data_IF_850814604140
#
_entry.id   IF_850814604140
#
_cell.length_a   1.000
_cell.length_b   1.000
_cell.length_c   1.000
_cell.angle_alpha   90.00
_cell.angle_beta   90.00
_cell.angle_gamma   90.00
#
_symmetry.space_group_name_H-M   'P 1'
#
loop_
_entity.id
_entity.type
_entity.pdbx_description
1 polymer ?
#
# COMPACT_ATOMS: atom_id res chain seq x y z
N UNK A 1 -11.68 26.10 22.32
CA UNK A 1 -11.04 25.28 21.47
C UNK A 1 -9.45 24.70 21.72
N UNK A 2 -10.09 23.74 22.11
CA UNK A 2 -8.64 22.74 23.11
C UNK A 2 -7.64 23.02 21.48
N UNK A 3 -6.54 23.29 21.64
CA UNK A 3 -5.25 23.25 20.76
C UNK A 3 -4.72 22.05 20.64
N UNK A 4 -5.59 21.59 19.55
CA UNK A 4 -5.04 19.90 18.63
C UNK A 4 -3.55 20.08 18.97
N UNK A 5 -2.93 19.27 18.84
CA UNK A 5 -1.67 18.66 18.68
C UNK A 5 -1.65 18.68 17.26
N UNK A 6 0.39 19.71 16.87
CA UNK A 6 0.43 19.41 15.38
C UNK A 6 1.35 18.35 15.38
N UNK A 7 0.94 17.71 13.91
CA UNK A 7 1.56 16.75 13.82
C UNK A 7 2.15 16.59 12.43
N UNK A 8 3.37 16.14 12.18
CA UNK A 8 4.08 16.79 10.64
C UNK A 8 4.53 14.91 10.32
N UNK A 9 4.31 14.43 9.33
CA UNK A 9 4.52 13.23 8.50
C UNK A 9 5.63 13.92 7.42
N UNK A 10 6.39 13.29 7.49
CA UNK A 10 7.61 13.60 6.20
C UNK A 10 7.73 11.94 5.44
N UNK A 11 7.34 11.74 4.43
CA UNK A 11 7.48 11.12 3.23
C UNK A 11 8.04 11.10 1.75
N UNK A 12 8.64 10.58 1.51
CA UNK A 12 9.21 10.04 0.07
C UNK A 12 8.64 10.59 -0.95
N UNK A 13 6.94 10.20 -1.32
CA UNK A 13 6.61 10.51 -2.40
C UNK A 13 5.12 10.69 -1.87
N UNK A 14 4.41 11.82 -2.61
CA UNK A 14 2.63 12.18 -2.54
C UNK A 14 2.19 11.47 -3.44
N UNK A 15 1.15 10.22 -2.48
CA UNK A 15 0.62 9.38 -2.88
C UNK A 15 -1.03 9.74 -2.44
N UNK A 16 -1.98 9.42 -2.95
CA UNK A 16 -3.31 10.02 -3.06
C UNK A 16 -4.35 9.38 -1.73
N UNK A 17 -3.44 8.65 -1.48
CA UNK A 17 -3.99 7.24 -0.22
C UNK A 17 -3.71 8.35 1.37
N UNK A 18 -2.26 8.63 0.93
CA UNK A 18 -1.40 9.13 2.19
C UNK A 18 -2.24 11.01 2.30
N UNK A 19 -2.63 12.00 0.89
CA UNK A 19 -3.40 13.05 1.36
C UNK A 19 -4.19 13.08 1.46
N UNK A 20 -5.70 11.66 1.21
CA UNK A 20 -6.34 11.56 1.54
C UNK A 20 -6.48 10.83 3.44
N UNK A 21 -5.73 10.82 3.59
CA UNK A 21 -5.45 9.99 5.07
C UNK A 21 -4.78 11.17 6.03
N UNK A 22 -3.83 11.89 5.32
CA UNK A 22 -3.25 13.74 6.24
C UNK A 22 -4.96 14.32 5.95
N UNK A 23 -5.94 14.36 5.58
CA UNK A 23 -7.35 15.06 5.39
C UNK A 23 -8.28 14.41 6.26
N UNK A 24 -8.00 13.17 6.57
CA UNK A 24 -8.72 12.60 7.66
C UNK A 24 -8.26 12.52 8.89
N UNK A 25 -7.24 13.33 9.07
CA UNK A 25 -6.60 13.50 10.10
C UNK A 25 -6.71 14.44 11.00
N UNK A 26 -7.35 15.51 10.09
CA UNK A 26 -7.64 16.78 10.68
C UNK A 26 -8.73 16.94 11.63
N UNK A 27 -9.30 15.69 11.69
CA UNK A 27 -10.42 15.76 13.06
C UNK A 27 -9.55 15.58 14.39
N UNK A 28 -8.00 15.18 14.18
CA UNK A 28 -7.53 14.43 15.59
C UNK A 28 -6.63 15.66 16.04
N UNK A 29 -5.61 15.85 14.63
CA UNK A 29 -4.56 16.85 14.43
C UNK A 29 -4.68 17.96 13.78
N UNK A 30 -4.02 19.16 14.16
CA UNK A 30 -3.29 20.11 13.42
C UNK A 30 -2.07 19.37 12.41
N UNK A 31 -2.63 18.43 10.82
CA UNK A 31 -1.73 17.90 10.71
C UNK A 31 -1.19 18.15 9.25
N UNK A 32 -0.06 18.09 9.36
CA UNK A 32 1.37 18.62 7.67
C UNK A 32 1.81 17.41 7.48
N UNK A 33 1.45 17.15 5.93
CA UNK A 33 2.13 15.80 5.16
C UNK A 33 3.00 16.63 4.27
N UNK A 34 4.49 16.29 4.05
CA UNK A 34 5.94 16.82 3.66
C UNK A 34 6.49 15.88 2.85
N UNK A 35 6.73 16.27 1.34
CA UNK A 35 6.78 15.10 0.28
C UNK A 35 8.05 15.21 -0.29
N UNK A 36 9.26 14.65 -0.16
CA UNK A 36 10.29 15.00 -0.87
C UNK A 36 10.87 14.72 -2.83
N UNK A 37 9.69 13.84 -3.04
CA UNK A 37 9.14 14.11 -4.63
C UNK A 37 7.83 14.35 -5.08
N UNK A 38 7.73 15.11 -6.22
CA UNK A 38 6.49 15.15 -6.72
C UNK A 38 6.08 13.79 -7.70
N UNK A 39 5.09 13.99 -7.59
CA UNK A 39 4.52 12.19 -8.72
C UNK A 39 4.79 12.35 -10.24
N UNK A 40 4.79 13.94 -10.20
CA UNK A 40 5.07 14.25 -12.05
C UNK A 40 6.33 13.84 -12.33
N UNK A 41 7.31 13.79 -11.05
CA UNK A 41 8.57 13.16 -11.61
C UNK A 41 9.23 11.45 -11.20
N UNK A 42 7.84 11.08 -10.95
CA UNK A 42 7.92 9.38 -10.95
C UNK A 42 7.40 9.32 -11.98
N UNK A 43 8.23 8.78 -12.97
CA UNK A 43 7.85 8.07 -13.97
C UNK A 43 7.19 6.74 -14.24
N UNK A 44 7.33 6.15 -13.00
CA UNK A 44 6.43 4.59 -12.82
C UNK A 44 5.61 4.41 -12.78
N UNK A 45 4.76 5.96 -11.93
CA UNK A 45 3.39 6.27 -11.30
C UNK A 45 2.34 6.54 -12.54
N UNK A 46 2.93 6.97 -13.32
CA UNK A 46 2.19 8.01 -14.30
C UNK A 46 1.24 9.12 -13.99
N UNK A 47 0.59 10.20 -14.66
CA UNK A 47 0.19 11.61 -14.20
C UNK A 47 -1.38 10.90 -13.32
N UNK A 48 -1.92 9.80 -13.56
CA UNK A 48 -3.09 9.91 -12.61
C UNK A 48 -3.18 9.89 -11.37
N UNK A 49 -1.93 10.18 -10.68
CA UNK A 49 -1.60 10.14 -9.15
C UNK A 49 -1.72 11.45 -9.14
N UNK A 50 -1.44 12.46 -10.29
CA UNK A 50 -1.89 13.52 -9.46
C UNK A 50 -3.29 14.23 -8.94
N UNK A 51 -3.12 14.88 -7.67
CA UNK A 51 -4.18 14.86 -6.78
C UNK A 51 -4.11 15.76 -6.87
N UNK A 52 -5.44 16.89 -5.95
CA UNK A 52 -5.10 18.16 -5.36
C UNK A 52 -4.78 17.49 -3.62
N UNK A 53 -3.13 17.95 -3.63
CA UNK A 53 -2.49 18.59 -2.33
C UNK A 53 -3.27 18.78 -1.09
N UNK A 54 -4.55 19.91 -1.56
CA UNK A 54 -5.11 21.05 -0.57
C UNK A 54 -4.12 21.63 0.09
N UNK A 55 -4.42 22.32 1.64
CA UNK A 55 -3.64 23.17 2.63
C UNK A 55 -3.00 22.07 3.43
N UNK A 56 -2.64 21.12 3.53
CA UNK A 56 -2.33 20.18 4.23
C UNK A 56 -0.79 19.92 4.18
N UNK A 57 -0.68 19.34 2.67
CA UNK A 57 0.13 18.70 1.89
C UNK A 57 1.44 19.67 1.08
N UNK A 58 2.40 19.61 0.90
CA UNK A 58 3.36 20.00 0.43
C UNK A 58 4.79 19.14 -0.18
N UNK A 59 5.42 19.60 -1.10
CA UNK A 59 6.81 19.07 -1.52
C UNK A 59 7.74 20.06 -1.24
N UNK A 60 8.60 19.52 -0.80
CA UNK A 60 9.81 20.16 -0.22
C UNK A 60 10.53 20.76 -1.15
N UNK A 61 11.44 22.09 -1.38
CA UNK A 61 11.74 22.17 -2.15
C UNK A 61 13.22 23.16 -2.05
N UNK A 62 14.33 23.08 -2.47
CA UNK A 62 14.69 22.04 -3.84
C UNK A 62 15.17 21.29 -2.32
N UNK A 63 14.96 20.14 -3.32
CA UNK A 63 15.30 18.47 -2.77
C UNK A 63 16.58 18.09 -3.74
N UNK A 64 18.11 17.54 -3.20
CA UNK A 64 18.75 16.64 -3.71
C UNK A 64 18.27 14.94 -3.36
N UNK A 65 18.25 14.59 -4.48
CA UNK A 65 18.00 12.78 -4.74
C UNK A 65 19.43 11.91 -5.34
N UNK A 66 19.29 11.07 -4.18
CA UNK A 66 20.26 9.99 -4.94
C UNK A 66 19.76 8.68 -4.93
N UNK A 67 19.90 8.01 -6.18
CA UNK A 67 19.80 6.23 -5.86
C UNK A 67 21.19 5.97 -5.59
N UNK A 68 21.22 5.53 -4.35
CA UNK A 68 22.12 4.30 -3.97
C UNK A 68 21.79 2.69 -3.44
N UNK A 69 22.31 1.74 -3.86
CA UNK A 69 21.65 0.35 -3.72
C UNK A 69 21.09 -0.31 -3.00
N UNK A 70 21.63 0.28 -1.72
CA UNK A 70 20.80 -0.35 -0.39
C UNK A 70 19.94 0.38 0.08
N UNK A 71 20.18 1.75 0.07
CA UNK A 71 19.11 2.73 0.70
C UNK A 71 18.56 3.66 -0.50
N UNK A 72 17.40 2.79 -0.80
CA UNK A 72 16.84 2.84 -2.14
C UNK A 72 16.44 4.34 -2.91
N UNK A 73 16.29 5.42 -1.89
CA UNK A 73 16.08 6.48 -2.01
C UNK A 73 16.35 7.49 -0.89
N UNK A 74 17.60 8.49 -1.42
CA UNK A 74 18.11 9.44 -0.30
C UNK A 74 17.75 10.78 -0.35
N UNK A 75 16.61 11.46 -0.26
CA UNK A 75 16.47 12.80 -0.26
C UNK A 75 17.16 13.49 0.60
N UNK A 76 17.51 14.68 0.31
CA UNK A 76 17.85 16.04 0.83
C UNK A 76 17.38 17.22 0.78
N UNK A 77 16.57 17.76 1.77
CA UNK A 77 15.93 18.69 1.44
C UNK A 77 16.34 19.65 2.50
N UNK A 78 16.75 20.73 1.59
CA UNK A 78 17.72 22.23 2.01
C UNK A 78 16.74 23.03 2.86
N UNK A 79 15.55 23.20 2.57
CA UNK A 79 14.60 24.02 3.46
C UNK A 79 13.97 23.50 4.94
N UNK A 80 13.82 21.82 4.74
CA UNK A 80 13.94 21.25 5.85
C UNK A 80 13.62 22.23 7.60
N UNK A 81 15.25 22.77 7.79
CA UNK A 81 15.25 23.08 9.17
C UNK A 81 14.04 24.16 8.97
N UNK A 82 14.51 24.63 8.43
CA UNK A 82 13.35 26.11 7.68
C UNK A 82 11.87 26.19 8.37
N UNK A 83 11.49 25.64 7.53
CA UNK A 83 9.81 24.42 7.76
C UNK A 83 9.51 24.03 8.79
N UNK A 84 10.80 23.42 9.65
CA UNK A 84 10.14 22.72 10.80
C UNK A 84 10.25 23.65 12.35
N UNK A 85 11.03 24.83 11.93
CA UNK A 85 11.01 26.24 12.91
C UNK A 85 9.89 27.09 12.73
N UNK A 86 9.37 27.10 11.50
CA UNK A 86 8.15 27.80 10.60
C UNK A 86 6.79 26.70 11.53
N UNK A 87 6.44 25.71 11.39
CA UNK A 87 5.55 25.11 11.39
C UNK A 87 5.24 24.27 12.97
N UNK A 88 6.58 24.29 13.42
CA UNK A 88 6.93 23.90 14.88
C UNK A 88 6.00 22.60 15.42
N UNK A 89 6.13 21.90 14.70
CA UNK A 89 5.30 20.16 15.42
C UNK A 89 5.89 20.06 16.80
N UNK A 90 4.41 19.24 17.16
CA UNK A 90 4.69 18.70 18.55
C UNK A 90 4.99 17.14 18.11
N UNK A 91 4.42 16.55 17.61
CA UNK A 91 4.77 15.17 16.76
C UNK A 91 5.71 15.09 15.16
N UNK A 92 6.99 14.78 14.98
CA UNK A 92 7.48 14.51 13.59
C UNK A 92 7.24 12.69 13.44
N UNK A 93 6.46 12.36 12.58
CA UNK A 93 6.71 11.25 12.20
C UNK A 93 7.13 11.20 11.00
N UNK A 94 7.98 10.14 10.80
CA UNK A 94 9.42 9.59 9.12
C UNK A 94 8.82 8.56 8.47
N UNK A 95 8.68 9.00 6.95
CA UNK A 95 8.65 7.63 6.89
C UNK A 95 9.13 6.62 6.47
N UNK A 96 10.12 5.64 7.73
CA UNK A 96 11.29 5.12 7.07
C UNK A 96 12.68 5.53 7.93
N UNK A 97 13.48 4.57 8.45
CA UNK A 97 14.54 5.02 8.98
C UNK A 97 15.98 5.51 8.07
N UNK A 98 15.73 5.56 6.92
CA UNK A 98 16.93 5.47 6.25
C UNK A 98 17.41 6.96 5.21
N UNK A 99 16.05 7.44 5.23
CA UNK A 99 15.87 9.09 4.37
C UNK A 99 16.70 9.73 5.15
N UNK A 100 17.86 10.64 4.54
CA UNK A 100 19.44 11.49 5.24
C UNK A 100 18.14 12.74 5.30
N UNK A 101 16.94 13.26 4.99
CA UNK A 101 16.42 14.33 5.77
C UNK A 101 15.14 13.80 7.07
N UNK A 102 14.59 12.33 7.13
CA UNK A 102 14.27 11.87 8.07
C UNK A 102 15.42 11.89 9.30
N UNK A 103 16.68 11.51 9.23
CA UNK A 103 17.54 11.86 10.48
C UNK A 103 17.49 13.11 10.43
N UNK A 104 18.05 14.29 9.48
CA UNK A 104 18.01 15.48 10.18
C UNK A 104 16.78 16.62 11.19
N UNK A 105 15.76 15.75 10.69
CA UNK A 105 14.31 15.85 11.31
C UNK A 105 14.18 15.39 12.30
N UNK A 106 14.45 14.05 12.72
CA UNK A 106 14.40 13.48 14.02
C UNK A 106 15.47 13.77 14.19
N UNK A 107 16.80 14.59 14.48
CA UNK A 107 17.59 15.03 15.54
C UNK A 107 17.07 16.55 15.87
N UNK A 108 16.26 17.13 14.95
CA UNK A 108 15.97 18.44 15.17
C UNK A 108 14.67 17.95 16.31
N UNK A 109 13.87 17.10 16.55
CA UNK A 109 12.82 16.84 16.83
C UNK A 109 12.77 16.27 18.52
N UNK A 110 13.68 15.39 18.66
CA UNK A 110 14.87 15.39 19.87
C UNK A 110 15.24 16.30 20.72
N UNK A 111 16.17 17.55 19.83
CA UNK A 111 16.95 18.33 20.48
C UNK A 111 16.00 19.35 21.02
N UNK A 112 14.36 19.98 20.29
CA UNK A 112 13.74 20.59 20.84
C UNK A 112 12.48 20.29 21.67
N UNK A 113 12.64 18.95 21.91
CA UNK A 113 11.79 18.40 23.08
C UNK A 113 10.35 17.33 22.20
N UNK A 114 10.67 17.43 21.07
CA UNK A 114 9.33 17.02 20.35
C UNK A 114 9.31 15.35 20.11
N UNK A 115 7.71 14.88 20.04
CA UNK A 115 7.35 13.43 20.34
C UNK A 115 7.65 12.84 18.85
N UNK A 116 8.42 11.52 18.64
CA UNK A 116 8.78 11.19 17.34
C UNK A 116 8.32 9.73 17.25
N UNK A 117 7.86 10.03 15.67
CA UNK A 117 7.16 8.53 15.38
C UNK A 117 7.99 8.10 14.14
N UNK A 118 8.66 6.63 14.06
CA UNK A 118 8.95 5.65 12.80
C UNK A 118 7.53 4.93 12.07
N UNK A 119 7.34 5.57 11.20
CA UNK A 119 6.43 4.62 10.06
C UNK A 119 7.05 3.50 8.91
N UNK A 120 6.98 2.20 9.04
CA UNK A 120 7.63 1.23 8.36
C UNK A 120 6.91 0.04 8.24
N UNK A 121 7.15 -0.53 7.43
CA UNK A 121 6.93 -1.87 7.03
C UNK A 121 8.36 -2.76 6.86
N UNK A 122 7.89 -4.20 6.27
CA UNK A 122 8.86 -4.91 6.81
C UNK A 122 9.88 -4.71 5.96
N UNK A 123 10.99 -5.07 6.58
CA UNK A 123 12.14 -4.26 6.34
C UNK A 123 13.20 -6.23 5.39
N UNK A 124 12.72 -6.99 5.21
CA UNK A 124 12.94 -8.32 4.45
C UNK A 124 12.50 -7.89 3.08
N UNK A 125 13.31 -8.77 2.18
CA UNK A 125 12.81 -8.73 0.66
C UNK A 125 12.40 -9.70 0.76
N UNK A 126 11.78 -10.65 -0.64
CA UNK A 126 11.22 -11.87 -1.36
C UNK A 126 12.00 -12.86 -0.76
N UNK A 127 13.33 -12.96 -0.44
CA UNK A 127 13.81 -13.53 -0.10
C UNK A 127 14.04 -13.95 1.55
N UNK A 128 13.71 -13.26 2.51
CA UNK A 128 13.92 -12.74 3.74
C UNK A 128 14.99 -12.42 3.77
N UNK A 129 15.41 -11.80 3.29
CA UNK A 129 16.95 -11.27 3.14
C UNK A 129 16.66 -9.64 3.88
N UNK A 130 17.66 -9.53 5.20
CA UNK A 130 17.38 -8.22 5.62
C UNK A 130 18.11 -7.26 5.06
N UNK A 131 17.10 -5.89 4.44
CA UNK A 131 17.98 -4.87 3.67
C UNK A 131 18.65 -4.30 4.42
N UNK A 132 20.29 -4.07 3.68
CA UNK A 132 21.16 -3.65 4.68
C UNK A 132 22.51 -4.23 5.79
N UNK A 133 21.39 -5.55 5.49
CA UNK A 133 22.39 -6.34 6.94
C UNK A 133 22.10 -6.30 8.35
N UNK A 134 22.62 -6.86 9.00
CA UNK A 134 22.45 -6.75 10.49
C UNK A 134 23.67 -5.35 11.02
N UNK A 135 24.50 -5.06 10.62
CA UNK A 135 25.50 -4.07 10.78
C UNK A 135 24.04 -2.77 10.98
N UNK A 136 23.75 -2.31 9.60
CA UNK A 136 23.31 -1.54 9.47
C UNK A 136 21.78 -1.05 10.49
N UNK A 137 21.31 -2.22 10.74
CA UNK A 137 20.06 -1.99 11.72
C UNK A 137 20.49 -1.70 12.86
N UNK A 138 21.56 -2.26 13.13
CA UNK A 138 22.29 -2.18 14.59
C UNK A 138 22.75 -0.55 14.94
N UNK A 139 23.53 -0.24 13.27
CA UNK A 139 23.81 1.28 13.26
C UNK A 139 22.36 2.33 13.38
N UNK A 140 21.52 2.22 12.76
CA UNK A 140 19.73 2.67 12.76
C UNK A 140 19.31 2.61 14.30
N UNK A 141 19.22 1.32 14.61
CA UNK A 141 18.58 1.21 16.06
C UNK A 141 19.98 2.38 17.09
N UNK A 142 20.81 2.00 17.45
CA UNK A 142 22.01 3.08 18.30
C UNK A 142 20.88 4.57 18.20
N UNK A 143 20.92 4.97 16.60
CA UNK A 143 20.72 5.93 16.42
C UNK A 143 19.04 6.38 16.44
N UNK A 144 18.18 5.56 16.40
CA UNK A 144 16.85 5.89 16.73
C UNK A 144 16.64 4.91 18.15
N UNK A 145 17.40 4.75 18.90
CA UNK A 145 17.20 4.10 20.33
C UNK A 145 15.90 5.13 21.80
N UNK A 146 16.35 6.43 21.06
CA UNK A 146 15.37 7.30 21.38
C UNK A 146 14.09 7.63 21.49
N UNK A 147 13.27 6.85 19.95
CA UNK A 147 12.25 7.19 19.27
C UNK A 147 11.52 6.85 20.45
N UNK A 148 10.22 7.36 20.26
CA UNK A 148 9.05 7.62 21.26
C UNK A 148 8.03 6.27 20.78
N UNK A 149 7.83 6.12 19.39
CA UNK A 149 7.22 4.75 18.91
C UNK A 149 7.68 4.63 17.44
N UNK A 150 7.30 3.05 17.50
CA UNK A 150 7.65 2.81 15.87
C UNK A 150 6.52 1.94 15.35
N UNK A 151 5.42 2.81 14.39
CA UNK A 151 4.80 2.16 13.75
C UNK A 151 4.78 1.11 12.55
N UNK A 152 4.31 -0.10 12.39
CA UNK A 152 4.22 -0.75 11.45
C UNK A 152 2.93 -1.28 11.03
N UNK A 153 3.21 -1.75 9.75
CA UNK A 153 2.37 -1.95 8.99
C UNK A 153 0.80 -3.31 9.18
N UNK A 154 1.50 -4.26 9.96
CA UNK A 154 1.25 -5.71 10.34
C UNK A 154 1.81 -6.52 11.20
N UNK A 155 1.08 -7.24 12.05
CA UNK A 155 1.14 -7.61 13.38
C UNK A 155 2.78 -8.68 13.24
N UNK A 156 2.79 -9.67 12.09
CA UNK A 156 4.20 -10.23 11.69
C UNK A 156 5.45 -9.49 11.76
N UNK A 157 5.08 -8.17 11.36
CA UNK A 157 5.81 -6.97 11.61
C UNK A 157 6.43 -6.58 12.44
N UNK A 158 5.82 -6.89 14.21
CA UNK A 158 5.92 -6.20 15.20
C UNK A 158 6.92 -7.35 15.74
N UNK A 159 7.20 -8.50 15.75
CA UNK A 159 8.06 -8.86 16.59
C UNK A 159 9.25 -8.52 15.98
N UNK A 160 9.55 -8.60 14.28
CA UNK A 160 11.07 -8.04 13.80
C UNK A 160 11.56 -6.96 14.40
N UNK A 161 10.44 -5.93 14.96
CA UNK A 161 11.04 -4.73 15.23
C UNK A 161 10.87 -4.12 16.75
N UNK A 162 10.07 -5.07 17.06
CA UNK A 162 10.51 -5.35 18.50
C UNK A 162 11.25 -6.10 19.35
N UNK A 163 11.76 -7.41 18.60
CA UNK A 163 12.74 -8.46 19.35
C UNK A 163 13.93 -8.32 18.68
N UNK A 164 14.08 -8.47 17.41
CA UNK A 164 15.21 -8.93 16.71
C UNK A 164 15.93 -6.86 16.28
N UNK A 165 14.85 -5.96 16.41
CA UNK A 165 15.69 -4.24 15.95
C UNK A 165 15.47 -3.94 17.88
N UNK A 166 15.01 -4.63 18.31
CA UNK A 166 15.33 -3.86 19.79
C UNK A 166 14.34 -2.39 20.10
N UNK A 167 13.18 -2.48 19.67
CA UNK A 167 12.57 -1.63 19.77
C UNK A 167 11.57 -1.63 21.09
N UNK A 168 11.69 -2.62 21.79
CA UNK A 168 10.91 -3.00 22.65
C UNK A 168 9.15 -2.50 22.48
N UNK A 169 8.58 -2.07 23.64
CA UNK A 169 7.10 -1.77 23.71
C UNK A 169 7.30 -0.58 22.83
N UNK A 170 8.02 0.44 22.35
CA UNK A 170 7.98 1.68 21.44
C UNK A 170 7.44 0.85 19.79
N UNK A 171 7.24 -0.14 19.43
CA UNK A 171 6.47 -0.90 18.54
C UNK A 171 5.25 -1.27 18.91
N UNK A 172 4.38 -0.63 17.62
CA UNK A 172 2.93 -0.49 17.58
C UNK A 172 2.10 -1.07 16.37
N UNK A 173 1.14 -1.61 15.63
CA UNK A 173 0.63 -1.72 14.63
C UNK A 173 -0.15 -0.11 14.77
N UNK A 174 -0.47 -0.03 13.01
CA UNK A 174 -0.87 0.92 12.68
C UNK A 174 -1.89 0.27 11.18
N UNK A 175 -3.05 0.24 11.07
CA UNK A 175 -3.38 -0.46 9.63
C UNK A 175 -2.77 0.83 8.41
N UNK A 176 -3.01 -0.04 7.23
CA UNK A 176 -2.91 1.24 5.90
C UNK A 176 -4.03 1.89 6.10
N UNK A 177 -4.25 2.86 5.58
CA UNK A 177 -5.31 3.41 5.31
C UNK A 177 -5.87 3.41 4.00
N UNK A 178 -6.90 3.47 3.48
CA UNK A 178 -7.72 2.73 2.37
C UNK A 178 -8.47 3.42 1.90
N UNK A 179 -8.62 4.30 0.21
CA UNK A 179 -9.56 5.01 0.28
C UNK A 179 -10.96 4.22 -0.51
N UNK A 180 -11.53 3.64 -0.03
CA UNK A 180 -12.81 2.84 -0.01
C UNK A 180 -13.95 3.11 -0.44
N UNK A 181 -14.43 3.64 0.08
CA UNK A 181 -15.78 5.07 0.26
C UNK A 181 -16.24 4.33 -0.94
N UNK A 182 -15.77 4.87 -2.16
CA UNK A 182 -16.18 4.89 -3.52
C UNK A 182 -16.61 3.24 -4.30
N UNK A 183 -15.73 2.16 -3.51
CA UNK A 183 -15.65 0.75 -3.73
C UNK A 183 -17.13 0.27 -3.12
N UNK A 184 -16.79 0.89 -1.75
CA UNK A 184 -17.99 0.23 -1.21
C UNK A 184 -19.49 0.36 -1.76
N UNK A 185 -19.69 1.37 -2.46
CA UNK A 185 -20.92 1.78 -3.12
C UNK A 185 -21.39 0.40 -4.12
N UNK A 186 -20.27 0.12 -4.69
CA UNK A 186 -20.61 -1.08 -6.09
C UNK A 186 -21.30 -2.11 -5.67
N UNK A 187 -22.58 -2.27 -6.36
CA UNK A 187 -23.49 -3.14 -5.72
C UNK A 187 -22.69 -4.63 -5.92
N UNK A 188 -23.00 -5.94 -4.87
CA UNK A 188 -22.22 -6.69 -5.26
C UNK A 188 -22.77 -7.93 -6.42
N UNK A 189 -21.87 -8.72 -7.07
CA UNK A 189 -22.17 -9.63 -8.19
C UNK A 189 -22.90 -10.68 -7.89
N UNK A 190 -23.73 -10.93 -9.27
CA UNK A 190 -24.01 -12.00 -9.11
C UNK A 190 -23.48 -13.33 -10.01
N UNK A 191 -24.13 -14.36 -10.42
CA UNK A 191 -23.67 -14.89 -11.35
C UNK A 191 -24.01 -14.59 -12.70
N UNK A 192 -22.74 -14.76 -13.54
CA UNK A 192 -22.61 -14.40 -14.78
C UNK A 192 -22.12 -15.30 -15.61
N UNK A 193 -22.71 -15.24 -17.24
CA UNK A 193 -22.19 -16.30 -18.33
C UNK A 193 -20.23 -16.55 -18.55
N UNK A 194 -19.96 -14.73 -18.27
CA UNK A 194 -18.52 -14.77 -18.07
C UNK A 194 -17.89 -13.95 -17.28
N UNK A 195 -16.71 -13.80 -16.71
CA UNK A 195 -16.27 -12.91 -15.70
C UNK A 195 -15.19 -12.30 -16.33
N UNK A 196 -14.90 -11.12 -15.84
CA UNK A 196 -13.81 -10.18 -15.67
C UNK A 196 -12.80 -10.52 -14.63
N UNK A 197 -12.12 -10.40 -15.16
CA UNK A 197 -10.48 -10.53 -14.21
C UNK A 197 -9.47 -9.63 -14.50
N UNK A 198 -9.05 -9.57 -12.91
CA UNK A 198 -8.61 -7.67 -12.73
C UNK A 198 -6.90 -8.06 -12.80
N UNK A 199 -5.87 -7.91 -13.04
CA UNK A 199 -4.32 -7.59 -12.47
C UNK A 199 -4.43 -6.41 -12.65
N UNK A 200 -4.05 -5.45 -11.15
CA UNK A 200 -4.39 -4.43 -11.22
C UNK A 200 -3.03 -3.37 -10.75
N UNK A 201 -2.36 -4.44 -10.05
CA UNK A 201 -0.54 -4.47 -9.75
C UNK A 201 0.44 -3.52 -11.17
N UNK A 202 1.32 -2.91 -10.75
CA UNK A 202 2.15 -2.34 -11.52
C UNK A 202 2.76 -3.75 -12.39
N UNK A 203 3.20 -3.70 -13.67
CA UNK A 203 4.02 -5.02 -14.40
C UNK A 203 5.84 -4.81 -13.96
N UNK A 204 5.75 -5.40 -12.77
CA UNK A 204 7.17 -5.54 -12.33
C UNK A 204 7.32 -6.98 -12.29
N UNK A 205 8.59 -7.49 -12.28
CA UNK A 205 8.89 -9.17 -11.84
C UNK A 205 8.26 -9.75 -10.38
N UNK A 206 8.00 -9.00 -9.50
CA UNK A 206 7.59 -8.89 -8.42
C UNK A 206 6.40 -9.29 -8.27
N UNK A 207 5.52 -8.96 -9.07
CA UNK A 207 4.06 -8.96 -9.16
C UNK A 207 3.30 -10.10 -10.26
N UNK A 208 4.88 -10.39 -11.11
CA UNK A 208 4.45 -12.30 -12.02
C UNK A 208 3.15 -11.53 -12.84
N UNK A 209 3.07 -9.80 -14.00
CA UNK A 209 2.51 -10.33 -14.71
C UNK A 209 1.97 -10.77 -15.96
N UNK A 210 3.25 -11.53 -16.17
CA UNK A 210 3.59 -12.52 -17.37
C UNK A 210 2.59 -13.77 -16.81
N UNK A 211 2.88 -14.08 -15.37
CA UNK A 211 2.28 -15.47 -15.08
C UNK A 211 0.90 -15.35 -14.98
N UNK A 212 0.58 -13.81 -14.77
CA UNK A 212 -0.98 -13.21 -14.82
C UNK A 212 -1.83 -13.86 -15.57
N UNK A 213 -1.06 -13.43 -17.04
CA UNK A 213 -1.25 -13.83 -18.49
C UNK A 213 -1.49 -15.13 -18.92
N UNK A 214 -0.25 -15.80 -18.09
CA UNK A 214 -0.60 -17.47 -18.69
C UNK A 214 -1.81 -18.54 -18.11
N UNK A 215 -2.26 -17.83 -16.37
CA UNK A 215 -3.15 -17.94 -15.97
C UNK A 215 -4.67 -17.69 -16.92
N UNK A 216 -4.43 -16.58 -17.31
CA UNK A 216 -5.74 -15.95 -18.20
C UNK A 216 -6.17 -16.95 -19.26
N UNK A 217 -4.36 -17.22 -20.31
CA UNK A 217 -4.91 -17.60 -21.19
C UNK A 217 -5.15 -19.33 -20.73
N UNK A 218 -4.96 -20.03 -19.82
CA UNK A 218 -6.21 -21.21 -19.50
C UNK A 218 -7.56 -21.06 -18.94
N UNK A 219 -7.40 -19.68 -18.22
CA UNK A 219 -9.13 -19.61 -18.00
C UNK A 219 -10.02 -19.15 -19.33
N UNK A 220 -9.30 -18.38 -20.39
CA UNK A 220 -9.83 -18.07 -21.84
C UNK A 220 -10.14 -19.62 -22.90
N UNK A 221 -9.00 -20.76 -22.39
CA UNK A 221 -9.10 -21.60 -23.06
C UNK A 221 -10.97 -22.85 -22.50
N UNK A 222 -11.02 -22.62 -21.36
CA UNK A 222 -12.15 -23.27 -20.85
C UNK A 222 -13.16 -22.35 -20.72
N UNK A 223 -13.17 -20.79 -20.98
CA UNK A 223 -14.23 -19.74 -20.63
C UNK A 223 -14.22 -19.08 -21.50
N UNK A 224 -14.61 -19.07 -22.97
CA UNK A 224 -13.97 -18.15 -23.96
C UNK A 224 -14.61 -16.68 -24.22
N UNK A 225 -15.62 -16.46 -23.52
CA UNK A 225 -15.93 -14.99 -23.13
C UNK A 225 -15.75 -13.81 -21.76
N UNK A 226 -14.44 -14.92 -21.31
CA UNK A 226 -13.38 -13.97 -20.00
C UNK A 226 -12.98 -12.93 -20.73
N UNK A 227 -12.74 -11.95 -20.10
CA UNK A 227 -12.19 -11.16 -20.23
C UNK A 227 -10.93 -10.79 -18.78
N UNK A 228 -9.96 -9.99 -19.37
CA UNK A 228 -8.44 -9.56 -18.57
C UNK A 228 -8.46 -8.08 -18.30
N UNK A 229 -8.53 -7.22 -17.25
CA UNK A 229 -8.24 -5.78 -17.04
C UNK A 229 -6.61 -6.21 -16.36
N UNK A 230 -6.05 -5.18 -17.00
CA UNK A 230 -4.37 -5.04 -16.88
C UNK A 230 -4.07 -3.57 -16.73
N UNK A 231 -3.31 -3.52 -15.85
CA UNK A 231 -2.50 -2.34 -15.73
C UNK A 231 -1.55 -1.86 -17.14
N UNK A 232 -1.35 -0.82 -17.21
CA UNK A 232 -0.22 -1.03 -18.23
C UNK A 232 1.07 -0.32 -17.65
N UNK A 233 1.09 0.15 -16.81
CA UNK A 233 2.85 0.68 -16.18
C UNK A 233 3.62 -0.90 -15.64
N UNK A 234 4.71 -0.22 -15.87
CA UNK A 234 6.20 -1.26 -15.23
C UNK A 234 7.05 -1.61 -16.25
N UNK A 235 8.30 -2.23 -15.99
CA UNK A 235 9.34 -2.64 -16.81
C UNK A 235 9.07 -3.55 -17.63
N UNK A 236 8.43 -4.72 -17.23
CA UNK A 236 7.59 -6.11 -18.12
C UNK A 236 6.62 -5.52 -18.68
N UNK A 237 6.40 -4.09 -19.45
CA UNK A 237 5.17 -3.43 -19.94
C UNK A 237 5.56 -4.06 -21.33
N UNK A 238 6.43 -3.97 -22.31
CA UNK A 238 6.47 -4.13 -23.23
C UNK A 238 6.93 -5.96 -23.81
N UNK A 239 7.10 -6.74 -22.16
CA UNK A 239 7.19 -7.96 -22.47
C UNK A 239 6.03 -8.76 -22.38
N UNK A 240 5.53 -8.03 -21.79
CA UNK A 240 3.71 -8.70 -21.22
C UNK A 240 2.20 -8.30 -22.83
N UNK A 241 3.11 -7.35 -23.65
CA UNK A 241 2.77 -6.60 -24.85
C UNK A 241 2.70 -8.22 -25.53
N UNK A 242 4.09 -8.78 -25.82
CA UNK A 242 4.92 -9.93 -26.78
C UNK A 242 3.73 -11.23 -26.34
N UNK A 243 3.70 -10.97 -24.72
CA UNK A 243 2.90 -12.26 -24.35
C UNK A 243 1.56 -12.17 -24.89
N UNK A 244 0.99 -11.64 -24.93
CA UNK A 244 -0.47 -11.74 -25.30
C UNK A 244 -0.08 -11.76 -26.69
N UNK A 245 0.37 -11.58 -27.41
CA UNK A 245 0.65 -12.37 -28.45
C UNK A 245 1.03 -13.14 -29.15
N UNK A 246 1.87 -13.68 -28.19
CA UNK A 246 2.36 -15.13 -28.15
C UNK A 246 1.30 -16.15 -27.51
N UNK A 247 0.29 -15.94 -26.59
CA UNK A 247 -0.75 -15.91 -26.33
C UNK A 247 -2.11 -16.37 -26.89
N UNK A 248 -2.01 -15.12 -27.92
CA UNK A 248 -3.20 -14.93 -28.78
C UNK A 248 -4.66 -14.13 -27.62
N UNK A 249 -4.15 -13.22 -27.23
CA UNK A 249 -4.81 -12.60 -26.23
C UNK A 249 -5.26 -11.43 -26.64
N UNK A 250 -4.89 -11.15 -28.23
CA UNK A 250 -5.34 -9.65 -27.80
C UNK A 250 -6.93 -8.59 -28.05
N UNK A 251 -8.23 -10.01 -27.90
CA UNK A 251 -9.18 -9.59 -28.14
C UNK A 251 -9.94 -10.09 -26.54
N UNK A 252 -8.82 -10.50 -25.88
CA UNK A 252 -9.54 -10.78 -24.28
C UNK A 252 -8.74 -9.53 -23.45
N UNK A 253 -7.60 -8.83 -23.61
CA UNK A 253 -7.12 -8.46 -22.95
C UNK A 253 -7.11 -7.05 -22.94
N UNK A 254 -7.28 -6.10 -22.03
CA UNK A 254 -7.58 -4.76 -21.84
C UNK A 254 -6.63 -4.46 -21.06
N UNK A 255 -5.73 -3.23 -21.76
CA UNK A 255 -4.84 -2.60 -20.80
C UNK A 255 -5.73 -1.10 -20.50
N UNK A 256 -5.13 -1.18 -18.87
CA UNK A 256 -6.02 0.44 -18.09
C UNK A 256 -5.21 1.71 -18.67
N UNK A 257 -5.18 2.10 -20.20
CA UNK A 257 -4.35 3.20 -20.12
C UNK A 257 -5.47 4.63 -20.13
N UNK A 258 -6.66 4.37 -20.02
CA UNK A 258 -7.25 5.31 -20.36
C UNK A 258 -8.14 6.34 -18.37
N UNK A 259 -7.12 6.26 -17.78
CA UNK A 259 -7.72 6.06 -16.03
C UNK A 259 -7.11 7.42 -16.05
N UNK A 260 -8.28 8.58 -16.08
CA UNK A 260 -7.80 9.69 -15.86
C UNK A 260 -7.27 10.32 -14.53
N UNK A 261 -7.69 9.94 -13.06
CA UNK A 261 -7.42 10.24 -12.26
C UNK A 261 -7.34 8.80 -11.04
N UNK A 262 -7.17 8.99 -9.85
CA UNK A 262 -7.24 8.11 -8.99
C UNK A 262 -8.34 7.95 -8.66
N UNK A 263 -9.48 9.02 -8.50
CA UNK A 263 -10.43 8.91 -8.08
C UNK A 263 -11.73 7.99 -9.02
N UNK A 264 -11.30 7.70 -9.66
CA UNK A 264 -11.49 6.73 -11.33
C UNK A 264 -11.62 5.39 -11.04
N UNK A 265 -10.52 5.04 -10.33
CA UNK A 265 -10.19 3.60 -10.09
C UNK A 265 -10.91 2.52 -9.85
N UNK A 266 -11.82 3.23 -8.72
CA UNK A 266 -12.82 2.17 -8.64
C UNK A 266 -13.88 1.91 -9.31
N UNK A 267 -14.14 2.53 -10.73
CA UNK A 267 -14.67 2.12 -11.89
C UNK A 267 -13.95 0.95 -12.26
N UNK A 268 -13.10 1.17 -12.41
CA UNK A 268 -12.45 -0.60 -12.83
C UNK A 268 -12.19 -1.57 -12.18
N UNK A 269 -12.39 -1.67 -10.55
CA UNK A 269 -13.03 -2.32 -9.98
C UNK A 269 -14.40 -2.87 -10.07
N UNK A 270 -15.38 -2.10 -10.24
CA UNK A 270 -16.47 -2.35 -10.77
C UNK A 270 -17.34 -2.66 -11.54
N UNK A 271 -16.45 -2.83 -12.76
CA UNK A 271 -16.18 -3.53 -13.99
C UNK A 271 -15.49 -5.15 -13.88
N UNK A 272 -14.98 -5.66 -12.75
CA UNK A 272 -14.30 -6.35 -12.65
C UNK A 272 -14.68 -7.43 -11.56
N UNK A 273 -14.57 -8.90 -11.48
CA UNK A 273 -15.60 -9.74 -10.82
C UNK A 273 -14.49 -10.52 -10.15
N UNK A 274 -13.11 -11.11 -10.50
CA UNK A 274 -12.07 -11.99 -9.52
C UNK A 274 -10.96 -10.83 -9.89
N UNK A 275 -10.08 -10.67 -9.13
CA UNK A 275 -8.56 -10.51 -8.43
C UNK A 275 -7.84 -11.30 -9.02
N UNK A 276 -6.98 -11.38 -9.55
CA UNK A 276 -5.63 -12.18 -9.76
C UNK A 276 -4.57 -11.79 -9.46
N UNK A 277 -3.87 -12.37 -8.41
CA UNK A 277 -2.52 -11.76 -7.73
C UNK A 277 -1.90 -12.61 -7.71
N UNK A 278 -0.89 -12.96 -8.44
CA UNK A 278 0.27 -13.90 -9.08
C UNK A 278 1.52 -13.58 -8.03
N UNK A 279 1.81 -12.65 -7.15
CA UNK A 279 2.67 -11.64 -6.95
C UNK A 279 4.48 -13.18 -6.16
N UNK A 280 5.15 -13.06 -6.29
CA UNK A 280 6.41 -13.33 -6.37
C UNK A 280 6.77 -12.83 -4.73
N UNK A 281 6.17 -12.02 -4.09
CA UNK A 281 6.10 -10.79 -3.12
C UNK A 281 5.20 -10.05 -2.87
N UNK A 282 4.99 -9.50 -1.92
CA UNK A 282 3.99 -8.33 -1.73
C UNK A 282 4.20 -7.95 0.00
N UNK A 283 4.26 -6.93 0.72
CA UNK A 283 4.11 -6.30 1.79
C UNK A 283 2.62 -5.72 2.59
N UNK A 284 1.30 -6.70 2.01
CA UNK A 284 0.72 -6.04 1.71
C UNK A 284 0.03 -5.11 0.59
N UNK A 285 -1.36 -4.86 0.42
CA UNK A 285 -1.35 -3.98 -0.93
C UNK A 285 -3.01 -3.39 -1.32
N UNK A 286 -2.71 -2.06 -1.24
CA UNK A 286 -4.11 -1.58 -1.41
C UNK A 286 -4.94 -2.01 -1.91
N UNK A 287 -4.37 -2.86 -3.62
CA UNK A 287 -5.25 -3.68 -4.50
C UNK A 287 -5.80 -4.64 -3.77
N UNK A 288 -5.22 -5.16 -3.08
CA UNK A 288 -6.43 -6.12 -2.01
C UNK A 288 -7.61 -5.72 -1.69
N UNK A 289 -7.37 -4.48 -0.79
CA UNK A 289 -8.34 -3.29 0.37
C UNK A 289 -9.35 -3.11 -0.63
N UNK A 290 -8.99 -2.82 -1.77
CA UNK A 290 -9.64 -1.98 -3.33
C UNK A 290 -10.82 -3.25 -3.53
N UNK A 291 -10.43 -4.36 -3.97
CA UNK A 291 -10.88 -5.38 -3.96
C UNK A 291 -11.92 -6.27 -3.13
N UNK A 292 -11.52 -6.03 -1.93
CA UNK A 292 -12.25 -6.59 -0.86
C UNK A 292 -13.85 -5.64 -0.87
N UNK A 293 -13.37 -4.25 -0.90
CA UNK A 293 -14.33 -3.41 -0.67
C UNK A 293 -15.40 -3.36 -1.53
N UNK A 294 -14.66 -3.75 -3.11
CA UNK A 294 -15.74 -4.05 -4.29
C UNK A 294 -16.49 -5.00 -4.37
N UNK A 295 -16.19 -5.86 -3.18
CA UNK A 295 -16.93 -7.38 -3.29
C UNK A 295 -16.33 -8.22 -5.00
N UNK A 296 -14.88 -8.08 -4.76
CA UNK A 296 -14.53 -9.25 -5.23
C UNK A 296 -14.31 -10.50 -5.19
N UNK A 297 -14.03 -11.77 -5.98
CA UNK A 297 -13.35 -12.68 -5.77
C UNK A 297 -11.94 -12.64 -5.49
N UNK A 298 -11.33 -13.25 -5.11
CA UNK A 298 -9.79 -13.12 -5.14
C UNK A 298 -9.10 -13.91 -4.93
N UNK A 299 -8.07 -14.39 -5.51
CA UNK A 299 -6.98 -15.73 -5.88
C UNK A 299 -5.77 -14.86 -5.74
N UNK A 300 -4.84 -15.39 -5.17
CA UNK A 300 -3.93 -14.20 -4.31
C UNK A 300 -2.69 -15.92 -4.15
N UNK A 301 -1.70 -15.30 -4.50
CA UNK A 301 -0.10 -15.63 -4.02
C UNK A 301 -0.14 -16.02 -2.46
N UNK A 302 0.10 -17.15 -2.11
CA UNK A 302 0.55 -17.34 -0.22
C UNK A 302 1.98 -16.61 -0.28
N UNK A 303 2.19 -15.97 -1.21
CA UNK A 303 3.53 -15.10 -0.90
C UNK A 303 3.57 -13.36 -0.60
N UNK A 304 2.10 -13.29 -0.55
CA UNK A 304 1.28 -12.13 -0.20
C UNK A 304 1.58 -12.13 1.34
N UNK A 305 2.71 -10.91 1.93
CA UNK A 305 2.31 -10.77 3.51
C UNK A 305 1.84 -9.87 3.96
N UNK A 306 2.04 -10.02 5.46
CA UNK A 306 1.51 -8.59 6.30
C UNK A 306 -0.58 -8.20 6.05
N UNK A 307 -0.92 -9.61 4.81
CA UNK A 307 -2.69 -9.12 5.05
C UNK A 307 -3.47 -10.81 5.85
N UNK A 308 -2.70 -11.53 6.45
CA UNK A 308 -3.26 -12.39 7.04
C UNK A 308 -4.11 -12.36 8.26
N UNK A 309 -4.21 -11.35 8.93
CA UNK A 309 -5.38 -10.98 9.97
C UNK A 309 -6.87 -10.31 8.94
N UNK A 310 -6.52 -10.09 7.42
CA UNK A 310 -7.78 -9.31 6.67
C UNK A 310 -7.99 -10.69 5.46
N UNK A 311 -7.48 -11.53 4.74
CA UNK A 311 -7.56 -12.42 4.02
C UNK A 311 -7.17 -13.93 4.31
N UNK A 312 -8.40 -14.16 4.71
CA UNK A 312 -7.61 -15.78 5.22
C UNK A 312 -8.27 -17.00 3.89
N UNK A 313 -7.38 -17.59 3.75
CA UNK A 313 -7.63 -18.44 3.33
C UNK A 313 -9.20 -19.00 3.79
N UNK A 314 -9.30 -19.86 2.24
CA UNK A 314 -10.87 -21.10 2.32
C UNK A 314 -11.64 -19.82 2.87
N UNK A 315 -11.57 -18.77 3.73
CA UNK A 315 -13.14 -18.04 4.74
C UNK A 315 -13.48 -16.75 3.82
N UNK A 316 -12.39 -16.06 3.03
CA UNK A 316 -12.66 -14.91 2.20
C UNK A 316 -11.82 -14.63 1.09
N UNK A 317 -10.59 -15.41 0.51
CA UNK A 317 -10.25 -15.25 -0.26
C UNK A 317 -9.77 -17.04 -1.25
N UNK A 318 -8.81 -17.02 -1.92
CA UNK A 318 -7.82 -18.47 -2.21
C UNK A 318 -6.14 -17.90 -2.12
N UNK A 319 -5.69 -18.10 -1.36
CA UNK A 319 -4.15 -18.25 -1.46
C UNK A 319 -3.70 -19.51 -1.79
N UNK A 320 -2.54 -19.54 -2.61
CA UNK A 320 -2.60 -20.79 -3.39
C UNK A 320 -0.56 -20.05 -3.88
N UNK A 321 0.00 -21.55 -3.82
CA UNK A 321 1.21 -21.07 -4.75
C UNK A 321 1.02 -19.91 -6.54
N UNK A 322 2.21 -19.61 -6.47
CA UNK A 322 2.02 -18.57 -8.14
C UNK A 322 2.18 -19.26 -9.32
N UNK A 323 1.50 -20.60 -9.41
CA UNK A 323 1.76 -21.20 -10.51
C UNK A 323 0.24 -21.44 -10.81
N UNK A 324 0.36 -21.45 -12.54
CA UNK A 324 -0.90 -21.06 -13.25
C UNK A 324 -1.74 -22.61 -12.93
N UNK A 325 -1.50 -23.70 -12.51
CA UNK A 325 -2.93 -24.27 -12.23
C UNK A 325 -3.39 -24.18 -11.27
N UNK A 326 -2.97 -24.08 -10.31
CA UNK A 326 -2.98 -23.77 -8.62
C UNK A 326 -4.30 -22.90 -8.78
N UNK A 327 -3.84 -21.69 -9.70
CA UNK A 327 -4.35 -20.71 -9.86
C UNK A 327 -6.08 -20.69 -10.57
N UNK A 328 -5.92 -21.34 -11.58
CA UNK A 328 -6.73 -22.03 -12.25
C UNK A 328 -8.02 -23.31 -11.57
N UNK A 329 -7.00 -23.36 -10.38
CA UNK A 329 -8.62 -24.62 -9.61
C UNK A 329 -8.94 -24.06 -8.96
N UNK A 330 -8.53 -22.82 -8.11
CA UNK A 330 -8.59 -21.97 -7.22
C UNK A 330 -10.19 -20.80 -8.41
N UNK A 331 -9.47 -19.90 -9.20
CA UNK A 331 -10.10 -19.60 -10.52
C UNK A 331 -11.58 -20.19 -10.00
N UNK A 332 -11.65 -21.79 -10.56
CA UNK A 332 -12.56 -22.50 -11.11
C UNK A 332 -13.93 -22.36 -9.87
N UNK A 333 -13.13 -22.75 -9.07
CA UNK A 333 -13.91 -22.92 -7.78
C UNK A 333 -15.16 -21.64 -7.94
N UNK A 334 -14.90 -20.45 -7.41
CA UNK A 334 -15.81 -19.06 -8.10
C UNK A 334 -16.37 -19.43 -9.34
N UNK A 335 -15.90 -19.95 -10.08
CA UNK A 335 -17.10 -19.51 -11.44
C UNK A 335 -17.49 -21.00 -11.04
N UNK A 336 -17.25 -21.90 -10.85
CA UNK A 336 -18.48 -22.89 -10.78
C UNK A 336 -19.57 -23.46 -9.50
N UNK A 337 -19.00 -21.91 -8.89
CA UNK A 337 -19.96 -22.12 -6.73
C UNK A 337 -19.78 -20.62 -6.96
N UNK A 338 -21.12 -19.90 -7.40
CA UNK A 338 -21.10 -18.63 -7.78
C UNK A 338 -21.99 -18.19 -5.96
N UNK A 339 -22.50 -19.18 -5.22
CA UNK A 339 -22.59 -18.34 -3.93
C UNK A 339 -21.51 -18.51 -2.87
N UNK A 340 -20.62 -19.36 -3.14
CA UNK A 340 -19.68 -19.34 -2.33
C UNK A 340 -18.53 -17.72 -2.71
N UNK A 341 -18.58 -17.30 -3.71
CA UNK A 341 -18.49 -16.21 -4.50
C UNK A 341 -18.86 -14.92 -3.52
N UNK A 342 -20.47 -15.06 -3.53
CA UNK A 342 -20.93 -14.46 -2.55
C UNK A 342 -20.86 -13.95 -1.16
N UNK A 343 -20.49 -15.23 -0.46
CA UNK A 343 -20.18 -15.38 0.51
C UNK A 343 -18.64 -14.97 0.98
N UNK A 344 -17.53 -15.44 0.45
CA UNK A 344 -16.25 -14.42 0.08
C UNK A 344 -16.59 -12.89 -0.09
N UNK A 345 -17.50 -12.07 -0.95
CA UNK A 345 -17.46 -11.21 -1.53
C UNK A 345 -18.28 -9.99 -0.09
N UNK A 346 -19.27 -10.81 0.68
CA UNK A 346 -19.87 -10.20 1.82
C UNK A 346 -19.29 -10.08 3.12
N UNK A 347 -18.32 -11.00 3.47
CA UNK A 347 -17.24 -11.40 3.77
C UNK A 347 -15.81 -10.05 4.13
N UNK A 348 -15.66 -9.85 2.68
CA UNK A 348 -14.70 -8.97 2.04
C UNK A 348 -14.77 -7.72 2.49
N UNK A 349 -16.10 -7.26 2.40
CA UNK A 349 -16.86 -5.81 2.07
C UNK A 349 -17.23 -5.48 3.88
N UNK A 350 -16.88 -6.74 4.75
CA UNK A 350 -17.02 -6.69 6.62
C UNK A 350 -15.43 -6.24 6.89
N UNK A 351 -14.69 -7.16 5.97
CA UNK A 351 -13.37 -7.18 7.38
C UNK A 351 -12.33 -5.73 6.51
N UNK A 352 -13.06 -4.96 5.49
CA UNK A 352 -12.43 -4.14 4.88
C UNK A 352 -12.49 -2.83 5.91
N UNK A 353 -14.30 -2.46 6.00
CA UNK A 353 -14.70 -1.72 6.61
C UNK A 353 -13.11 -0.78 7.88
N UNK A 354 -12.92 -1.50 8.76
CA UNK A 354 -11.88 -1.04 9.46
C UNK A 354 -10.38 0.16 8.88
N UNK A 355 -10.43 -0.53 7.66
CA UNK A 355 -9.27 0.15 6.79
C UNK A 355 -9.57 1.38 6.34
N UNK A 356 -10.87 1.79 6.06
CA UNK A 356 -11.27 3.10 5.52
C UNK A 356 -10.33 4.20 5.93
N UNK A 357 -10.25 5.08 5.21
CA UNK A 357 -9.70 6.59 6.19
C UNK A 357 -9.93 7.19 7.30
N UNK A 358 -11.64 7.17 7.33
CA UNK A 358 -12.22 7.75 8.56
C UNK A 358 -11.75 6.64 10.05
N UNK A 359 -11.82 5.47 9.62
CA UNK A 359 -11.70 4.42 10.97
C UNK A 359 -9.71 4.23 11.43
N UNK A 360 -8.95 4.10 10.30
CA UNK A 360 -7.32 4.21 10.14
C UNK A 360 -7.38 5.53 10.60
N UNK A 361 -7.90 6.77 10.64
CA UNK A 361 -7.20 7.85 11.21
C UNK A 361 -7.67 7.56 12.73
N UNK A 362 -8.88 7.69 13.16
CA UNK A 362 -9.52 7.53 14.56
C UNK A 362 -8.77 6.46 15.24
N UNK A 363 -8.15 4.78 14.82
CA UNK A 363 -7.30 4.09 15.57
C UNK A 363 -6.00 4.83 15.28
N UNK A 364 -5.52 5.68 14.66
CA UNK A 364 -3.79 5.87 14.67
C UNK A 364 -3.77 6.62 15.68
N UNK A 365 -5.19 8.41 15.80
CA UNK A 365 -5.08 9.24 16.40
C UNK A 365 -5.26 8.36 18.38
N UNK A 366 -5.84 7.10 18.38
CA UNK A 366 -6.20 7.19 19.50
C UNK A 366 -4.64 6.42 20.15
N UNK A 367 -4.30 5.58 19.01
CA UNK A 367 -2.83 4.82 19.26
C UNK A 367 -2.05 5.93 20.14
N UNK A 368 -1.60 6.83 18.97
CA UNK A 368 -1.22 8.03 19.31
C UNK A 368 -0.68 8.66 20.49
N UNK A 369 -2.15 9.42 20.39
CA UNK A 369 -2.74 10.03 22.08
C UNK A 369 -2.04 9.24 23.02
N UNK A 370 -2.34 8.09 23.19
CA UNK A 370 -1.99 7.20 24.19
C UNK A 370 -0.66 6.84 24.02
N UNK A 371 -0.09 6.30 23.59
CA UNK A 371 1.07 5.97 23.58
C UNK A 371 2.25 7.17 23.98
N UNK A 372 2.04 8.38 23.27
CA UNK A 372 2.83 9.38 23.30
C UNK A 372 2.09 10.00 24.73
N UNK A 373 1.51 9.70 25.46
CA UNK A 373 0.85 10.17 26.50
C UNK A 373 0.10 12.06 26.38
N UNK A 374 -0.28 12.35 25.09
CA UNK A 374 -1.08 13.61 24.92
C UNK A 374 -1.93 13.97 25.91
N UNK A 375 -1.98 14.99 25.87
CA UNK A 375 -3.21 15.83 26.71
C UNK A 375 -4.19 15.78 25.36
N UNK A 376 -5.39 14.93 25.48
CA UNK A 376 -6.67 14.98 24.68
C UNK A 376 -7.59 16.44 24.99
#
# INVERSE_FOLDING_TARGET
MRNRSKLLFLSSCAVPQQIKFCNALQKYFEAEFWFYESPENNKIRGKFWLTDFGNYCKILKPVLFFKSGFLSHKYWAFSLIKELKIFNPDIVMLGGFSIPSNIIAYRWAKKNGKKTIVFTERSRNQHGVLRGGGAIWRLLHWFYRDVDMVMVTAEDVVKQFRDEFRFGEAVVVSRHAADIDAYLKHPLRGKKPAYTYLFANRMTETYNPIGALEIFAQVLSRYPNSRLLMNAAGELAERCKEKIKELKLEDSVEFLTNINSWDELHKVYARSDILIFPAYFSNGNWTILEAMASGMGIVVSDRVLGMDQIIEDETNCFKCEPKTEEFLSQIERYVKNPQLFKIHANLNRIKVKPFSMEETAKDFAAITIKKLNLNS
#
